data_IF_795833206179
#
_entry.id   IF_795833206179
#
_cell.length_a   1.000
_cell.length_b   1.000
_cell.length_c   1.000
_cell.angle_alpha   90.00
_cell.angle_beta   90.00
_cell.angle_gamma   90.00
#
_symmetry.space_group_name_H-M   'P 1'
#
loop_
_entity.id
_entity.type
_entity.pdbx_description
1 polymer ?
#
# COMPACT_ATOMS: atom_id res chain seq x y z
N UNK A 1 -2.30 13.57 31.57
CA UNK A 1 -1.13 14.41 30.67
C UNK A 1 -0.25 12.61 31.05
N UNK A 2 -0.33 12.08 29.78
CA UNK A 2 0.33 10.96 29.40
C UNK A 2 1.43 11.01 29.40
N UNK A 3 2.77 10.90 30.42
CA UNK A 3 4.26 10.57 29.65
C UNK A 3 4.48 9.55 28.97
N UNK A 4 4.71 9.44 27.94
CA UNK A 4 5.79 7.73 27.15
C UNK A 4 6.41 8.21 27.60
N UNK A 5 7.41 7.13 28.40
CA UNK A 5 9.20 7.13 28.56
C UNK A 5 9.66 6.55 27.56
N UNK A 6 10.08 7.77 26.70
CA UNK A 6 11.16 7.55 25.90
C UNK A 6 12.12 7.86 26.46
N UNK A 7 13.29 7.18 26.33
CA UNK A 7 14.35 7.24 26.85
C UNK A 7 14.88 8.71 26.51
N UNK A 8 15.17 9.95 27.29
CA UNK A 8 15.75 11.08 26.97
C UNK A 8 17.17 11.01 26.47
N UNK A 9 17.75 10.83 25.34
CA UNK A 9 19.52 10.71 25.00
C UNK A 9 20.04 11.83 25.53
N UNK A 10 21.00 10.91 25.97
CA UNK A 10 22.08 11.73 26.61
C UNK A 10 22.51 12.69 25.55
N UNK A 11 22.87 14.07 25.76
CA UNK A 11 23.27 15.20 24.91
C UNK A 11 24.68 14.68 24.72
N UNK A 12 25.75 14.31 25.29
CA UNK A 12 26.54 14.12 25.49
C UNK A 12 27.50 12.75 24.81
N UNK A 13 26.54 11.31 23.81
CA UNK A 13 26.40 10.39 23.28
C UNK A 13 27.31 10.80 22.10
N UNK A 14 28.25 11.21 21.61
CA UNK A 14 29.27 11.28 20.76
C UNK A 14 30.12 10.06 20.28
N UNK A 15 28.53 9.18 19.90
CA UNK A 15 28.99 7.78 19.45
C UNK A 15 28.52 7.21 18.17
N UNK A 16 29.51 7.15 16.86
CA UNK A 16 29.14 7.11 15.40
C UNK A 16 28.48 6.02 14.96
N UNK A 17 27.88 5.68 14.35
CA UNK A 17 26.44 4.98 13.54
C UNK A 17 27.18 3.30 14.20
N UNK A 18 28.93 3.21 14.89
CA UNK A 18 29.54 1.77 14.88
C UNK A 18 29.11 1.86 16.77
N UNK A 19 28.13 2.30 17.45
CA UNK A 19 28.13 1.77 18.70
C UNK A 19 26.57 1.31 19.14
N UNK A 20 25.90 0.87 17.95
CA UNK A 20 23.93 0.66 18.11
C UNK A 20 24.68 -1.02 18.32
N UNK A 21 25.32 -1.67 18.31
CA UNK A 21 25.50 -3.12 18.66
C UNK A 21 24.84 -3.48 17.78
N UNK A 22 24.49 -5.30 17.70
CA UNK A 22 24.02 -6.07 16.89
C UNK A 22 22.63 -5.55 16.91
N UNK A 23 22.14 -4.47 15.82
CA UNK A 23 20.44 -4.10 15.59
C UNK A 23 19.66 -5.55 15.25
N UNK A 24 18.54 -5.77 15.99
CA UNK A 24 17.80 -6.48 15.68
C UNK A 24 16.94 -6.72 14.20
N UNK A 25 17.12 -7.88 13.72
CA UNK A 25 16.26 -8.02 12.26
C UNK A 25 14.59 -8.91 12.68
N UNK A 26 13.94 -8.55 11.70
CA UNK A 26 12.80 -9.24 11.04
C UNK A 26 12.81 -10.60 10.79
N UNK A 27 12.59 -11.14 12.07
CA UNK A 27 11.91 -12.87 11.78
C UNK A 27 10.95 -13.29 11.25
N UNK A 28 10.85 -13.34 9.82
CA UNK A 28 9.84 -13.86 8.79
C UNK A 28 9.00 -15.09 9.40
N UNK A 29 9.88 -16.00 9.92
CA UNK A 29 9.49 -17.72 10.09
C UNK A 29 8.12 -17.51 10.36
N UNK A 30 7.41 -16.24 10.98
CA UNK A 30 5.74 -16.67 11.47
C UNK A 30 4.91 -16.76 10.37
N UNK A 31 5.55 -16.30 8.94
CA UNK A 31 4.69 -16.04 7.61
C UNK A 31 5.20 -17.66 7.20
N UNK A 32 6.67 -17.67 6.45
CA UNK A 32 7.18 -18.59 6.54
C UNK A 32 8.65 -18.83 5.98
N UNK A 33 8.89 -20.30 6.74
CA UNK A 33 10.49 -20.06 7.11
C UNK A 33 11.51 -20.11 5.54
N UNK A 34 11.08 -19.76 4.48
CA UNK A 34 11.89 -19.83 3.64
C UNK A 34 11.13 -19.31 1.80
N UNK A 35 11.82 -18.99 1.34
CA UNK A 35 11.34 -19.09 -0.31
C UNK A 35 10.55 -20.36 -1.25
N UNK A 36 11.28 -21.50 -0.79
CA UNK A 36 11.24 -22.52 -0.90
C UNK A 36 10.44 -23.59 0.37
N UNK A 37 9.73 -22.90 1.18
CA UNK A 37 9.44 -23.62 2.49
C UNK A 37 8.20 -24.37 1.64
N UNK A 38 7.85 -25.44 2.01
CA UNK A 38 6.51 -26.48 1.66
C UNK A 38 5.30 -26.10 1.99
N UNK A 39 5.03 -25.27 3.08
CA UNK A 39 4.10 -24.15 3.42
C UNK A 39 3.81 -23.34 2.62
N UNK A 40 4.78 -22.51 2.14
CA UNK A 40 4.73 -21.46 1.17
C UNK A 40 3.80 -22.11 -0.62
N UNK A 41 4.61 -23.26 -0.97
CA UNK A 41 4.12 -23.95 -1.82
C UNK A 41 2.70 -24.74 -1.95
N UNK A 42 2.16 -25.51 -0.56
CA UNK A 42 1.69 -25.58 0.02
C UNK A 42 -0.38 -24.78 0.04
N UNK A 43 0.32 -23.49 0.46
CA UNK A 43 -1.07 -22.48 0.28
C UNK A 43 -0.71 -21.87 -1.37
N UNK A 44 -0.02 -21.80 -1.75
CA UNK A 44 0.01 -21.47 -3.32
C UNK A 44 -0.86 -22.60 -4.13
N UNK A 45 -0.63 -23.58 -3.55
CA UNK A 45 -1.52 -24.54 -4.67
C UNK A 45 -2.77 -24.69 -4.25
N UNK A 46 -3.32 -24.88 -2.88
CA UNK A 46 -4.33 -24.35 -1.78
C UNK A 46 -5.08 -23.24 -2.70
N UNK A 47 -4.37 -21.95 -2.80
CA UNK A 47 -5.10 -20.72 -3.13
C UNK A 47 -6.00 -20.56 -4.83
N UNK A 48 -4.81 -21.52 -5.51
CA UNK A 48 -5.32 -21.46 -6.92
C UNK A 48 -6.51 -22.14 -6.89
N UNK A 49 -6.50 -23.26 -5.98
CA UNK A 49 -8.06 -23.79 -6.10
C UNK A 49 -8.75 -23.47 -5.75
N UNK A 50 -8.61 -23.03 -4.36
CA UNK A 50 -9.76 -22.00 -3.69
C UNK A 50 -9.94 -20.81 -5.14
N UNK A 51 -9.40 -20.27 -5.44
CA UNK A 51 -10.09 -19.15 -6.45
C UNK A 51 -10.65 -19.32 -7.54
N UNK A 52 -10.41 -20.79 -8.22
CA UNK A 52 -10.76 -21.81 -9.32
C UNK A 52 -12.54 -22.27 -8.71
N UNK A 53 -12.19 -22.37 -7.68
CA UNK A 53 -14.06 -22.86 -7.04
C UNK A 53 -14.84 -22.31 -6.86
N UNK A 54 -14.17 -21.29 -5.59
CA UNK A 54 -14.74 -19.84 -5.63
C UNK A 54 -15.59 -19.19 -6.74
N UNK A 55 -15.16 -19.06 -7.78
CA UNK A 55 -15.47 -18.37 -9.44
C UNK A 55 -16.70 -19.23 -9.96
N UNK A 56 -16.20 -20.55 -9.95
CA UNK A 56 -17.92 -21.44 -10.65
C UNK A 56 -18.81 -22.06 -9.06
N UNK A 57 -18.58 -21.95 -7.84
CA UNK A 57 -19.69 -22.09 -7.06
C UNK A 57 -20.48 -20.51 -6.99
N UNK A 58 -19.97 -19.39 -6.99
CA UNK A 58 -20.59 -18.18 -6.65
C UNK A 58 -20.86 -17.19 -7.97
N UNK A 59 -19.88 -17.15 -9.20
CA UNK A 59 -20.30 -15.97 -10.13
C UNK A 59 -21.35 -15.69 -11.03
N UNK A 60 -22.09 -15.14 -11.08
CA UNK A 60 -23.37 -15.13 -11.37
C UNK A 60 -24.94 -15.46 -10.36
N UNK A 61 -24.56 -15.23 -9.21
CA UNK A 61 -25.23 -16.36 -8.23
C UNK A 61 -25.81 -15.27 -6.85
N UNK A 62 -24.84 -14.31 -6.37
CA UNK A 62 -24.54 -13.81 -5.54
C UNK A 62 -26.28 -13.52 -5.42
N UNK A 63 -26.77 -12.83 -6.23
CA UNK A 63 -28.18 -12.26 -6.20
C UNK A 63 -29.08 -13.24 -5.51
N UNK A 64 -29.19 -14.38 -5.69
CA UNK A 64 -29.72 -15.70 -5.69
C UNK A 64 -29.48 -16.39 -3.77
N UNK A 65 -28.33 -15.90 -3.60
CA UNK A 65 -28.04 -16.37 -2.32
C UNK A 65 -28.99 -16.00 -0.79
N UNK A 66 -29.32 -16.88 0.04
CA UNK A 66 -29.97 -16.75 1.55
C UNK A 66 -28.77 -15.97 2.11
N UNK A 67 -29.26 -15.51 3.15
CA UNK A 67 -28.42 -14.75 4.32
C UNK A 67 -27.21 -16.06 5.02
N UNK A 68 -27.56 -17.27 4.87
CA UNK A 68 -26.43 -18.09 5.30
C UNK A 68 -25.12 -18.89 4.08
N UNK A 69 -26.08 -18.66 2.85
CA UNK A 69 -25.32 -18.67 1.49
C UNK A 69 -24.16 -17.69 1.12
N UNK A 70 -24.78 -16.13 1.86
CA UNK A 70 -23.97 -15.28 1.73
C UNK A 70 -22.86 -15.01 2.77
N UNK A 71 -23.23 -15.40 3.73
CA UNK A 71 -22.17 -15.13 4.85
C UNK A 71 -21.34 -16.15 4.59
N UNK A 72 -21.42 -17.49 4.08
CA UNK A 72 -20.17 -18.81 3.64
C UNK A 72 -19.44 -18.36 2.51
N UNK A 73 -20.34 -17.50 1.89
CA UNK A 73 -19.32 -16.75 0.73
C UNK A 73 -18.75 -16.08 0.83
N UNK A 74 -18.96 -14.89 1.88
CA UNK A 74 -18.16 -14.09 2.09
C UNK A 74 -16.57 -14.65 3.41
N UNK A 75 -16.62 -15.63 4.09
CA UNK A 75 -16.01 -16.29 4.65
C UNK A 75 -15.26 -17.43 3.98
N UNK A 76 -15.87 -17.45 3.08
CA UNK A 76 -14.49 -17.93 2.01
C UNK A 76 -13.78 -16.77 1.46
N UNK A 77 -14.09 -15.96 0.73
CA UNK A 77 -13.71 -14.74 0.21
C UNK A 77 -12.30 -14.21 1.26
N UNK A 78 -12.82 -13.93 2.36
CA UNK A 78 -11.87 -13.54 3.54
C UNK A 78 -10.80 -14.52 3.82
N UNK A 79 -10.86 -15.91 3.65
CA UNK A 79 -10.26 -17.29 3.63
C UNK A 79 -8.88 -16.83 2.24
N UNK A 80 -9.56 -16.93 1.32
CA UNK A 80 -8.98 -16.73 0.33
C UNK A 80 -7.75 -15.36 0.48
N UNK A 81 -8.53 -14.21 1.24
CA UNK A 81 -7.65 -12.87 0.90
C UNK A 81 -6.88 -13.14 1.65
N UNK A 82 -7.12 -14.08 3.04
CA UNK A 82 -6.17 -13.91 4.16
C UNK A 82 -4.88 -14.90 3.86
N UNK A 83 -4.92 -15.72 2.98
CA UNK A 83 -3.87 -16.78 2.91
C UNK A 83 -2.64 -15.74 1.38
N UNK A 84 -4.07 -14.77 0.61
CA UNK A 84 -2.99 -13.87 -0.49
C UNK A 84 -2.20 -13.11 0.35
N UNK A 85 -3.03 -12.63 0.98
CA UNK A 85 -2.41 -11.48 1.90
C UNK A 85 -1.02 -12.01 2.77
N UNK A 86 -1.05 -13.31 2.93
CA UNK A 86 0.14 -13.53 4.01
C UNK A 86 1.27 -13.92 3.20
N UNK A 87 1.04 -14.39 1.99
CA UNK A 87 2.41 -14.63 1.13
C UNK A 87 2.64 -13.04 0.22
N UNK A 88 2.05 -12.23 -0.01
CA UNK A 88 2.43 -11.32 -0.62
C UNK A 88 3.09 -10.47 0.61
N UNK A 89 2.79 -10.70 1.64
CA UNK A 89 3.23 -10.25 2.98
C UNK A 89 4.83 -10.38 3.11
N UNK A 90 5.03 -11.99 3.41
CA UNK A 90 6.01 -12.82 3.29
C UNK A 90 6.81 -12.10 1.73
N UNK A 91 6.55 -11.89 0.99
CA UNK A 91 7.29 -11.61 -0.24
C UNK A 91 7.76 -9.90 -0.32
N UNK A 92 6.82 -9.35 0.46
CA UNK A 92 7.34 -7.90 0.23
C UNK A 92 8.07 -7.60 1.19
N UNK A 93 7.73 -8.38 2.24
CA UNK A 93 8.53 -7.80 3.96
C UNK A 93 9.98 -8.88 3.49
N UNK A 94 10.07 -9.71 2.50
CA UNK A 94 11.66 -10.23 2.22
C UNK A 94 12.35 -9.12 1.17
N UNK A 95 11.58 -8.40 0.30
CA UNK A 95 12.67 -7.69 -0.88
C UNK A 95 13.00 -6.19 0.00
N UNK A 96 11.68 -5.86 0.73
CA UNK A 96 12.08 -4.74 1.82
C UNK A 96 13.25 -4.48 2.34
N UNK A 97 13.47 -5.71 3.38
CA UNK A 97 15.08 -5.80 3.78
C UNK A 97 16.25 -5.77 3.22
N UNK A 98 15.88 -6.06 1.86
CA UNK A 98 17.36 -5.90 0.59
C UNK A 98 16.79 -5.27 -1.01
N UNK A 99 16.15 -4.24 -0.61
CA UNK A 99 15.59 -3.83 -2.25
C UNK A 99 16.22 -3.81 -3.28
N UNK A 100 17.47 -3.92 -3.57
CA UNK A 100 18.78 -3.95 -4.20
C UNK A 100 19.02 -5.39 -4.38
N UNK A 101 18.71 -6.69 -3.91
CA UNK A 101 18.84 -7.88 -4.00
C UNK A 101 17.73 -8.30 -5.30
N UNK A 102 18.72 -8.75 -6.48
CA UNK A 102 17.73 -8.87 -8.03
C UNK A 102 16.73 -10.61 -7.64
N UNK A 103 17.41 -11.22 -6.71
CA UNK A 103 16.75 -12.61 -6.29
C UNK A 103 15.43 -12.19 -5.52
N UNK A 104 15.45 -11.49 -4.65
CA UNK A 104 14.64 -11.10 -3.67
C UNK A 104 13.02 -10.08 -4.25
N UNK A 105 14.00 -8.96 -5.68
CA UNK A 105 12.84 -8.35 -6.65
C UNK A 105 12.37 -9.40 -7.50
N UNK A 106 13.01 -10.36 -7.87
CA UNK A 106 12.20 -11.53 -8.63
C UNK A 106 11.19 -12.21 -7.98
N UNK A 107 11.55 -12.63 -6.95
CA UNK A 107 10.46 -13.68 -5.94
C UNK A 107 9.30 -12.64 -5.75
N UNK A 108 9.35 -11.36 -5.00
CA UNK A 108 7.97 -10.50 -5.19
C UNK A 108 7.57 -10.58 -6.04
N UNK A 109 8.22 -9.79 -7.79
CA UNK A 109 7.38 -9.90 -8.99
C UNK A 109 7.15 -11.63 -9.11
N UNK A 110 7.19 -12.61 -9.04
CA UNK A 110 6.92 -13.90 -9.29
C UNK A 110 5.46 -14.36 -8.56
N UNK A 111 5.74 -13.67 -7.10
CA UNK A 111 4.26 -13.89 -6.26
C UNK A 111 3.33 -13.12 -6.31
N UNK A 112 3.74 -11.86 -6.97
CA UNK A 112 2.91 -10.89 -7.51
C UNK A 112 2.28 -11.23 -8.70
N UNK A 113 2.82 -11.62 -9.79
CA UNK A 113 1.84 -11.90 -10.59
C UNK A 113 1.49 -13.16 -10.48
N UNK A 114 1.56 -14.66 -10.11
CA UNK A 114 0.77 -15.70 -9.80
C UNK A 114 -0.48 -14.87 -8.93
N UNK A 115 -0.21 -14.24 -7.72
CA UNK A 115 -1.34 -14.02 -7.04
C UNK A 115 -2.55 -13.18 -7.61
N UNK A 116 -1.85 -12.36 -8.71
CA UNK A 116 -2.87 -12.02 -9.51
C UNK A 116 -3.63 -12.74 -10.67
N UNK A 117 -2.63 -13.37 -10.78
CA UNK A 117 -3.60 -14.67 -12.19
C UNK A 117 -4.59 -15.57 -11.29
N UNK A 118 -4.19 -16.09 -9.78
CA UNK A 118 -5.42 -16.48 -9.13
C UNK A 118 -6.31 -15.76 -8.87
N UNK A 119 -6.48 -14.16 -8.57
CA UNK A 119 -7.53 -13.85 -7.81
C UNK A 119 -8.07 -13.20 -9.40
N UNK A 120 -7.85 -12.87 -10.30
CA UNK A 120 -8.43 -12.32 -11.27
C UNK A 120 -9.78 -13.01 -11.62
N UNK A 121 -9.94 -14.47 -11.43
CA UNK A 121 -11.43 -14.54 -11.40
C UNK A 121 -12.66 -14.01 -10.11
N UNK A 122 -11.83 -13.93 -9.16
CA UNK A 122 -12.99 -13.28 -8.41
C UNK A 122 -13.06 -11.81 -8.04
N UNK A 123 -12.73 -11.01 -9.09
CA UNK A 123 -13.30 -9.67 -9.35
C UNK A 123 -14.84 -9.73 -9.48
N UNK A 124 -15.56 -11.06 -10.01
CA UNK A 124 -17.06 -10.40 -9.85
C UNK A 124 -17.10 -10.63 -8.36
N UNK A 125 -16.69 -10.86 -7.42
CA UNK A 125 -17.40 -11.18 -6.18
C UNK A 125 -17.67 -9.72 -5.98
N UNK A 126 -16.77 -8.50 -5.62
CA UNK A 126 -16.74 -7.12 -5.58
C UNK A 126 -18.33 -6.71 -6.86
N UNK A 127 -17.91 -6.54 -7.45
CA UNK A 127 -18.95 -6.64 -8.59
C UNK A 127 -20.49 -6.72 -8.45
N UNK A 128 -20.51 -8.31 -8.42
CA UNK A 128 -21.90 -8.92 -8.08
C UNK A 128 -22.30 -8.02 -6.34
N UNK A 129 -21.33 -8.15 -5.56
CA UNK A 129 -22.18 -7.43 -4.53
C UNK A 129 -22.64 -5.97 -4.36
N UNK A 130 -21.80 -4.85 -4.79
CA UNK A 130 -22.43 -3.94 -5.77
C UNK A 130 -23.43 -3.86 -6.40
N UNK A 131 -23.77 -4.83 -7.27
CA UNK A 131 -25.17 -4.77 -8.22
C UNK A 131 -26.30 -5.37 -6.67
N UNK A 132 -26.46 -6.19 -5.57
CA UNK A 132 -27.57 -6.38 -4.95
C UNK A 132 -28.10 -4.89 -4.64
N UNK A 133 -29.38 -5.28 -4.87
CA UNK A 133 -30.04 -3.97 -4.01
C UNK A 133 -30.01 -3.55 -2.77
N UNK A 134 -30.13 -2.26 -2.07
CA UNK A 134 -29.98 -1.59 -1.13
C UNK A 134 -31.04 -2.59 0.03
N UNK A 135 -32.20 -2.81 0.09
CA UNK A 135 -33.33 -3.37 0.59
C UNK A 135 -33.17 -5.23 1.40
N UNK A 136 -32.30 -5.43 -0.59
CA UNK A 136 -32.36 -7.10 -0.31
C UNK A 136 -31.11 -7.45 0.15
N UNK A 137 -30.12 -6.34 0.52
CA UNK A 137 -28.70 -6.28 1.07
C UNK A 137 -29.24 -6.26 2.71
N UNK A 138 -29.88 -5.18 2.64
CA UNK A 138 -30.39 -5.07 4.48
C UNK A 138 -31.30 -6.30 5.24
N UNK A 139 -32.03 -6.34 3.93
CA UNK A 139 -32.98 -7.81 4.89
C UNK A 139 -32.51 -9.74 5.08
N UNK A 140 -31.40 -9.48 4.21
CA UNK A 140 -30.00 -10.09 4.09
C UNK A 140 -29.09 -9.93 5.57
N UNK A 141 -28.66 -8.81 6.17
CA UNK A 141 -28.21 -8.41 7.23
C UNK A 141 -29.43 -8.81 8.43
N UNK A 142 -30.36 -8.38 8.26
CA UNK A 142 -31.25 -8.73 9.47
C UNK A 142 -31.17 -10.17 9.61
N UNK A 143 -31.28 -11.18 8.71
CA UNK A 143 -31.67 -12.16 9.06
C UNK A 143 -30.40 -12.75 9.55
N UNK A 144 -29.54 -12.55 9.50
CA UNK A 144 -28.16 -13.20 9.97
C UNK A 144 -27.39 -12.49 10.43
N UNK A 145 -26.99 -12.51 12.29
CA UNK A 145 -26.27 -12.07 12.84
C UNK A 145 -24.80 -11.66 12.79
N UNK A 146 -24.38 -12.83 12.32
CA UNK A 146 -22.76 -12.89 12.14
C UNK A 146 -22.81 -12.73 10.93
N UNK A 147 -23.69 -12.42 9.82
CA UNK A 147 -23.31 -11.86 8.53
C UNK A 147 -23.40 -10.27 8.51
N UNK A 148 -23.91 -9.98 9.53
CA UNK A 148 -24.65 -8.02 9.80
C UNK A 148 -22.86 -7.71 10.75
N UNK A 149 -21.88 -8.32 11.10
CA UNK A 149 -20.91 -7.94 11.52
C UNK A 149 -19.59 -7.38 10.68
N UNK A 150 -20.94 -7.78 9.00
CA UNK A 150 -19.64 -7.50 7.60
C UNK A 150 -19.87 -6.54 7.08
N UNK A 151 -21.39 -5.31 7.91
CA UNK A 151 -22.09 -4.32 7.62
C UNK A 151 -21.09 -3.25 7.00
N UNK A 152 -19.71 -3.22 7.64
CA UNK A 152 -19.12 -2.07 7.66
C UNK A 152 -17.86 -2.56 6.18
N UNK A 153 -18.00 -3.50 5.76
CA UNK A 153 -17.39 -4.03 4.87
C UNK A 153 -17.74 -3.32 3.61
N UNK A 154 -19.20 -3.98 3.48
CA UNK A 154 -20.18 -3.94 2.57
C UNK A 154 -20.32 -2.34 2.42
N UNK A 155 -20.37 -1.58 3.17
CA UNK A 155 -20.48 -0.22 3.03
C UNK A 155 -19.58 0.43 2.53
N UNK A 156 -18.31 0.29 2.88
CA UNK A 156 -16.92 0.32 1.83
C UNK A 156 -16.72 -0.18 0.68
N UNK A 157 -17.32 -1.50 0.30
CA UNK A 157 -17.03 -2.10 -0.72
C UNK A 157 -18.07 -1.38 -1.79
N UNK A 158 -19.35 -1.02 -1.43
CA UNK A 158 -20.58 -0.50 -2.08
C UNK A 158 -19.93 0.99 -2.04
N UNK A 159 -19.32 1.62 -1.58
CA UNK A 159 -19.03 3.34 -1.60
C UNK A 159 -18.34 3.30 -3.21
N UNK A 160 -17.71 2.24 -3.78
CA UNK A 160 -17.18 2.46 -5.28
C UNK A 160 -18.48 2.24 -6.11
N UNK A 161 -19.34 1.65 -6.04
CA UNK A 161 -20.60 1.55 -6.63
C UNK A 161 -20.98 2.47 -7.84
N UNK A 162 -20.83 3.94 -7.72
CA UNK A 162 -21.03 4.78 -8.27
C UNK A 162 -20.06 4.75 -9.53
N UNK A 163 -18.58 4.27 -9.25
CA UNK A 163 -17.49 4.56 -10.21
C UNK A 163 -17.13 3.30 -10.78
N UNK A 164 -18.17 2.07 -10.45
CA UNK A 164 -17.61 1.07 -11.08
C UNK A 164 -17.25 0.80 -12.59
N UNK A 165 -16.95 0.27 -13.30
CA UNK A 165 -16.69 -0.11 -14.37
C UNK A 165 -17.39 -0.96 -15.39
N UNK A 166 -17.17 -1.52 -16.22
CA UNK A 166 -18.17 -3.41 -17.11
C UNK A 166 -16.69 -4.16 -16.31
N UNK A 167 -17.82 -5.52 -15.83
CA UNK A 167 -16.36 -6.11 -15.83
C UNK A 167 -15.55 -6.66 -16.65
N UNK A 168 -15.48 -6.46 -17.62
CA UNK A 168 -14.31 -7.18 -19.04
C UNK A 168 -13.19 -5.96 -18.29
N UNK A 169 -13.38 -4.47 -18.15
CA UNK A 169 -12.54 -3.54 -18.03
C UNK A 169 -11.87 -3.78 -16.29
N UNK A 170 -12.75 -3.60 -14.97
CA UNK A 170 -12.73 -4.11 -14.05
C UNK A 170 -11.52 -5.63 -14.08
N UNK A 171 -11.63 -6.43 -14.46
CA UNK A 171 -10.73 -7.81 -14.54
C UNK A 171 -9.24 -7.08 -15.37
N UNK A 172 -9.43 -5.89 -16.98
CA UNK A 172 -8.55 -5.84 -17.59
C UNK A 172 -7.50 -4.88 -16.70
N UNK A 173 -8.42 -3.77 -15.63
CA UNK A 173 -7.58 -3.18 -14.79
C UNK A 173 -7.23 -3.88 -13.92
N UNK A 174 -7.71 -5.08 -13.14
CA UNK A 174 -7.37 -5.69 -12.17
C UNK A 174 -5.47 -6.32 -12.81
N UNK A 175 -5.47 -6.68 -13.91
CA UNK A 175 -4.37 -7.53 -14.53
C UNK A 175 -3.52 -6.38 -15.01
N UNK A 176 -3.85 -5.58 -15.12
CA UNK A 176 -2.93 -4.25 -15.31
C UNK A 176 -2.20 -3.53 -14.31
N UNK A 177 -2.76 -3.94 -12.49
CA UNK A 177 -1.90 -3.45 -11.66
C UNK A 177 -0.63 -3.70 -11.17
N UNK A 178 -0.26 -4.93 -11.83
CA UNK A 178 1.68 -5.68 -11.83
C UNK A 178 2.15 -4.53 -12.41
N UNK A 179 1.74 -3.87 -13.71
CA UNK A 179 2.46 -2.82 -14.63
C UNK A 179 2.48 -1.94 -14.14
N UNK A 180 1.33 -0.92 -13.61
CA UNK A 180 1.19 -0.17 -12.62
C UNK A 180 2.25 -0.15 -11.12
N UNK A 181 1.96 -1.23 -10.85
CA UNK A 181 3.03 -1.24 -9.24
C UNK A 181 4.67 -1.48 -9.61
N UNK A 182 5.15 -1.66 -10.89
CA UNK A 182 6.20 -1.37 -11.10
C UNK A 182 7.05 -0.42 -11.39
N UNK A 183 6.06 0.92 -11.63
CA UNK A 183 6.83 2.32 -11.44
C UNK A 183 7.09 2.52 -10.16
N UNK A 184 6.35 1.90 -8.81
CA UNK A 184 6.77 2.16 -7.51
C UNK A 184 7.62 1.56 -6.90
N UNK A 185 8.26 0.46 -7.59
CA UNK A 185 9.23 -0.26 -7.51
C UNK A 185 10.77 0.01 -8.72
N UNK A 186 10.24 0.70 -9.48
CA UNK A 186 11.58 1.53 -10.05
C UNK A 186 11.72 2.76 -9.18
N UNK A 187 10.83 3.23 -8.49
CA UNK A 187 11.15 4.46 -8.14
C UNK A 187 11.99 4.01 -6.72
N UNK A 188 11.70 2.82 -6.22
CA UNK A 188 12.07 2.16 -4.90
C UNK A 188 13.34 2.25 -4.89
N UNK A 189 13.60 1.11 -6.01
CA UNK A 189 15.12 0.68 -6.33
C UNK A 189 15.87 1.74 -6.99
N UNK A 190 15.54 3.09 -7.65
CA UNK A 190 16.51 3.78 -7.97
C UNK A 190 16.80 4.61 -6.73
N UNK A 191 15.67 5.13 -5.58
CA UNK A 191 16.68 5.61 -4.45
C UNK A 191 17.17 4.49 -3.80
N UNK A 192 17.16 3.42 -3.49
CA UNK A 192 17.94 2.56 -2.68
C UNK A 192 19.10 2.43 -3.24
N UNK A 193 19.31 2.92 -5.00
CA UNK A 193 20.86 2.24 -5.43
C UNK A 193 21.47 3.50 -5.21
N UNK A 194 21.01 4.69 -5.21
CA UNK A 194 21.89 6.39 -4.71
C UNK A 194 22.83 5.86 -3.79
N UNK A 195 24.01 6.62 -4.60
CA UNK A 195 25.04 7.05 -3.65
C UNK A 195 25.70 8.25 -3.05
N UNK A 196 26.33 8.83 -2.34
CA UNK A 196 26.26 10.29 -2.14
C UNK A 196 28.08 10.24 -1.36
N UNK A 197 28.63 11.59 -1.84
CA UNK A 197 29.80 11.47 -1.50
C UNK A 197 30.17 12.45 -0.94
N UNK A 198 29.93 12.66 0.34
CA UNK A 198 30.23 13.84 1.41
C UNK A 198 31.21 13.88 2.28
N UNK A 199 32.41 14.62 1.59
CA UNK A 199 33.12 14.95 2.47
C UNK A 199 34.45 13.70 2.07
N UNK A 200 33.94 12.80 1.04
CA UNK A 200 35.05 11.72 0.85
C UNK A 200 34.70 10.55 1.42
N UNK A 201 33.70 10.69 1.96
CA UNK A 201 32.60 9.46 2.45
C UNK A 201 31.70 9.02 1.65
N UNK A 202 31.16 8.09 1.15
CA UNK A 202 30.02 7.44 0.22
C UNK A 202 29.27 6.91 1.57
N UNK A 203 27.98 7.45 1.72
CA UNK A 203 27.23 7.23 2.11
C UNK A 203 25.74 6.85 1.04
N UNK A 204 24.88 6.00 1.95
CA UNK A 204 23.53 5.94 1.52
C UNK A 204 22.31 6.96 1.50
N UNK A 205 21.17 7.49 1.36
CA UNK A 205 20.04 7.99 1.47
C UNK A 205 20.05 8.43 2.71
N UNK A 206 19.86 7.61 3.62
CA UNK A 206 19.83 7.93 5.55
C UNK A 206 20.66 8.33 5.91
N UNK A 207 21.97 8.05 5.57
CA UNK A 207 23.18 8.50 6.10
C UNK A 207 23.36 10.08 5.71
N UNK A 208 23.47 10.55 4.42
CA UNK A 208 23.17 11.53 4.08
C UNK A 208 21.69 12.37 4.76
N UNK A 209 20.77 12.16 4.92
CA UNK A 209 19.96 12.73 4.85
C UNK A 209 20.12 12.96 7.32
N UNK A 210 20.52 12.49 7.51
CA UNK A 210 20.82 12.61 8.69
C UNK A 210 21.86 13.47 9.08
N UNK A 211 22.89 14.13 7.70
CA UNK A 211 24.01 14.70 8.08
C UNK A 211 22.68 16.38 8.36
N UNK A 212 21.73 16.12 7.74
CA UNK A 212 21.10 17.45 8.15
C UNK A 212 20.64 18.03 9.44
N UNK A 213 20.67 16.78 9.99
CA UNK A 213 20.03 17.44 11.30
C UNK A 213 21.60 17.34 12.45
N UNK A 214 22.71 17.42 11.57
CA UNK A 214 23.84 17.64 12.04
C UNK A 214 24.07 18.79 13.40
N UNK A 215 24.61 18.74 14.23
CA UNK A 215 25.10 20.31 15.57
C UNK A 215 26.23 21.07 14.39
N UNK A 216 27.04 20.65 13.73
CA UNK A 216 27.94 20.92 13.05
C UNK A 216 27.37 21.68 11.45
N UNK A 217 27.16 23.14 11.24
CA UNK A 217 26.50 23.64 9.85
C UNK A 217 27.52 23.01 8.44
N UNK A 218 28.63 23.05 8.52
CA UNK A 218 29.51 22.55 7.53
C UNK A 218 28.95 21.04 7.05
N UNK A 219 28.84 20.83 8.20
CA UNK A 219 28.26 18.64 7.77
C UNK A 219 27.10 19.00 7.46
N UNK A 220 25.81 20.36 7.82
CA UNK A 220 24.44 19.61 7.28
C UNK A 220 24.99 20.61 5.67
N UNK A 221 25.29 21.56 5.32
CA UNK A 221 25.75 21.90 4.01
C UNK A 221 26.11 20.96 2.94
N UNK A 222 27.03 20.13 3.09
CA UNK A 222 27.36 19.30 2.26
C UNK A 222 26.76 18.31 2.17
N UNK A 223 25.78 17.86 3.16
CA UNK A 223 24.83 16.63 3.37
C UNK A 223 23.91 17.19 2.28
N UNK A 224 23.42 18.73 2.25
CA UNK A 224 21.94 18.93 1.80
C UNK A 224 22.72 19.08 0.14
N UNK A 225 23.94 19.87 -0.43
CA UNK A 225 24.63 20.33 -1.34
C UNK A 225 24.36 18.71 -2.44
N UNK A 226 25.02 17.78 -1.61
CA UNK A 226 25.15 16.33 -2.34
C UNK A 226 23.87 15.87 -2.57
N UNK A 227 22.80 16.30 -1.79
CA UNK A 227 21.13 15.52 -2.03
C UNK A 227 20.81 16.21 -2.90
N UNK A 228 20.88 17.91 -3.22
CA UNK A 228 20.80 18.29 -4.40
C UNK A 228 21.10 17.93 -5.65
N UNK A 229 22.47 17.48 -5.90
CA UNK A 229 23.45 17.28 -6.57
C UNK A 229 22.78 15.93 -7.50
N UNK A 230 22.40 14.92 -6.19
CA UNK A 230 22.76 13.64 -6.50
C UNK A 230 21.29 13.53 -7.44
N UNK A 231 20.26 14.26 -6.46
CA UNK A 231 18.70 14.24 -6.92
C UNK A 231 18.48 14.68 -8.25
N UNK A 232 19.19 16.11 -8.09
CA UNK A 232 19.53 16.67 -9.97
C UNK A 232 20.01 16.07 -11.01
N UNK A 233 20.62 15.02 -10.87
CA UNK A 233 21.52 14.38 -11.82
C UNK A 233 20.05 12.88 -11.84
N UNK A 234 19.12 12.47 -11.18
CA UNK A 234 18.33 11.69 -11.28
C UNK A 234 16.79 12.33 -11.69
N UNK A 235 16.55 13.64 -12.04
CA UNK A 235 15.60 14.22 -11.89
C UNK A 235 14.84 13.61 -13.25
N UNK A 236 15.28 13.41 -14.00
CA UNK A 236 14.63 12.96 -15.55
C UNK A 236 13.74 11.66 -14.86
N UNK A 237 14.35 10.38 -14.42
CA UNK A 237 14.02 9.32 -13.79
C UNK A 237 12.44 9.69 -13.31
N UNK A 238 12.80 10.57 -11.94
CA UNK A 238 11.74 10.69 -10.95
C UNK A 238 10.61 11.91 -11.70
N UNK A 239 10.84 12.29 -12.12
CA UNK A 239 9.93 13.23 -13.34
C UNK A 239 9.21 11.91 -14.33
N UNK A 240 10.07 11.20 -14.70
CA UNK A 240 9.24 10.39 -15.68
C UNK A 240 8.15 9.46 -14.78
N UNK A 241 8.58 8.91 -13.51
CA UNK A 241 7.73 7.89 -13.32
C UNK A 241 6.40 8.53 -12.39
N UNK A 242 6.85 9.94 -11.66
CA UNK A 242 5.99 10.86 -11.21
C UNK A 242 4.70 10.95 -12.45
N UNK A 243 4.99 11.27 -13.94
CA UNK A 243 4.23 11.93 -14.69
C UNK A 243 3.62 10.54 -15.56
N UNK A 244 4.26 9.12 -15.23
CA UNK A 244 3.24 8.29 -15.75
C UNK A 244 2.18 7.81 -14.66
N UNK A 245 2.58 7.98 -13.36
CA UNK A 245 1.31 7.93 -12.55
C UNK A 245 0.50 8.73 -12.36
N UNK A 246 0.60 9.75 -12.21
CA UNK A 246 0.10 10.93 -12.55
C UNK A 246 -1.08 10.66 -13.71
N UNK A 247 -0.82 10.45 -14.83
CA UNK A 247 -1.26 10.24 -16.34
C UNK A 247 -2.01 8.70 -16.29
N UNK A 248 -1.69 7.91 -15.87
CA UNK A 248 -2.40 6.76 -15.42
C UNK A 248 -3.54 6.98 -14.15
N UNK A 249 -3.42 7.54 -13.18
CA UNK A 249 -4.21 7.89 -12.27
C UNK A 249 -5.65 9.19 -12.79
N UNK A 250 -5.16 10.09 -13.52
CA UNK A 250 -6.04 11.12 -14.67
C UNK A 250 -6.77 10.34 -15.62
N UNK A 251 -5.93 8.90 -16.21
CA UNK A 251 -6.92 8.33 -17.33
C UNK A 251 -8.06 7.26 -16.30
N UNK A 252 -7.81 6.45 -15.06
CA UNK A 252 -9.02 5.75 -14.49
C UNK A 252 -9.80 6.45 -14.03
N UNK A 253 -9.07 7.22 -13.36
CA UNK A 253 -10.17 8.54 -12.65
C UNK A 253 -11.25 9.22 -13.52
N UNK A 254 -11.27 9.21 -15.18
CA UNK A 254 -11.73 9.79 -15.88
C UNK A 254 -12.65 8.85 -16.54
N UNK A 255 -11.97 7.84 -16.83
CA UNK A 255 -13.16 6.25 -16.84
C UNK A 255 -14.13 5.69 -15.93
N UNK A 256 -13.72 5.91 -14.71
CA UNK A 256 -14.47 5.58 -13.25
C UNK A 256 -15.38 7.24 -13.56
N UNK A 257 -15.23 7.98 -13.86
CA UNK A 257 -16.18 9.22 -14.32
C UNK A 257 -16.12 10.06 -12.52
N UNK A 258 -14.67 9.69 -11.58
CA UNK A 258 -14.56 10.76 -10.44
C UNK A 258 -14.78 12.09 -10.52
N UNK A 259 -15.44 12.87 -9.73
CA UNK A 259 -15.41 14.31 -9.93
C UNK A 259 -14.38 14.89 -9.40
N UNK A 260 -13.27 14.46 -8.27
CA UNK A 260 -12.00 15.27 -8.37
C UNK A 260 -10.84 13.65 -8.01
N UNK A 261 -9.65 14.44 -8.32
CA UNK A 261 -8.59 13.44 -8.49
C UNK A 261 -8.59 12.89 -6.84
N UNK A 262 -9.07 13.38 -5.82
CA UNK A 262 -9.24 12.97 -4.37
C UNK A 262 -10.21 11.95 -4.27
N UNK A 263 -11.12 11.87 -4.91
CA UNK A 263 -12.00 11.13 -4.41
C UNK A 263 -11.68 9.75 -4.65
N UNK A 264 -10.97 8.99 -5.38
CA UNK A 264 -10.41 7.83 -4.83
C UNK A 264 -9.54 7.94 -3.12
N UNK A 265 -8.90 8.88 -3.34
CA UNK A 265 -8.27 8.87 -2.19
C UNK A 265 -9.45 8.89 -0.59
N UNK A 266 -10.34 9.55 -1.13
CA UNK A 266 -11.41 9.81 0.35
C UNK A 266 -12.33 8.38 0.71
N UNK A 267 -12.43 7.91 -0.90
CA UNK A 267 -13.13 6.34 -0.37
C UNK A 267 -12.17 5.81 0.22
N UNK A 268 -10.97 5.48 -0.17
CA UNK A 268 -9.82 4.31 0.19
C UNK A 268 -9.72 4.67 1.63
N UNK A 269 -9.70 6.17 2.27
CA UNK A 269 -9.49 6.44 3.56
C UNK A 269 -10.71 6.60 4.17
N UNK A 270 -11.81 5.84 4.05
CA UNK A 270 -13.00 5.95 4.63
C UNK A 270 -13.46 7.25 5.29
N UNK A 271 -13.63 8.73 4.73
CA UNK A 271 -13.43 9.94 5.25
C UNK A 271 -13.96 10.03 4.28
N UNK A 272 -15.08 11.88 4.59
CA UNK A 272 -16.21 12.23 3.37
C UNK A 272 -15.02 13.49 3.46
N UNK A 273 -14.86 14.20 2.14
CA UNK A 273 -14.78 15.46 1.81
C UNK A 273 -14.66 16.65 2.94
N UNK A 274 -15.94 16.91 3.02
CA UNK A 274 -16.36 17.41 4.11
C UNK A 274 -15.25 18.03 5.29
N UNK A 275 -14.66 16.47 5.72
CA UNK A 275 -14.14 16.78 6.93
C UNK A 275 -12.36 16.60 6.37
N UNK A 276 -11.80 16.60 5.33
CA UNK A 276 -10.75 16.96 4.78
C UNK A 276 -10.73 18.36 4.33
N UNK A 277 -11.54 18.86 3.72
CA UNK A 277 -11.56 20.38 3.73
C UNK A 277 -12.07 21.10 5.13
N UNK A 278 -12.46 20.67 6.30
CA UNK A 278 -12.54 21.68 7.32
C UNK A 278 -10.85 21.58 7.84
N UNK A 279 -10.13 19.99 7.49
CA UNK A 279 -8.51 19.71 7.97
C UNK A 279 -7.79 20.94 7.24
N UNK A 280 -7.71 21.41 6.06
CA UNK A 280 -6.88 21.89 5.07
C UNK A 280 -7.80 23.50 5.63
N UNK A 281 -9.04 23.69 5.75
CA UNK A 281 -8.75 25.34 5.91
C UNK A 281 -8.60 25.29 7.10
N UNK A 282 -8.66 24.58 8.54
CA UNK A 282 -8.17 24.64 9.50
C UNK A 282 -6.58 25.02 9.82
N UNK A 283 -5.58 24.52 8.98
CA UNK A 283 -4.12 24.26 9.07
C UNK A 283 -4.41 25.73 8.05
N UNK A 284 -4.74 26.04 7.04
CA UNK A 284 -4.25 27.02 6.33
C UNK A 284 -4.39 28.53 7.01
N UNK A 285 -5.44 28.61 8.14
CA UNK A 285 -6.03 29.35 8.89
C UNK A 285 -5.00 29.77 10.07
N UNK A 286 -4.47 28.57 10.47
CA UNK A 286 -3.10 28.58 11.35
C UNK A 286 -1.77 29.16 10.52
N UNK A 287 -1.58 28.99 9.78
CA UNK A 287 -0.41 29.37 8.37
C UNK A 287 0.26 30.83 9.49
N UNK A 288 -0.45 31.95 9.89
CA UNK A 288 0.03 33.52 9.98
C UNK A 288 0.44 33.34 11.38
N UNK A 289 0.12 32.37 11.90
CA UNK A 289 0.33 32.59 13.71
C UNK A 289 1.22 31.32 13.64
N UNK A 290 1.74 30.19 13.27
CA UNK A 290 2.69 29.31 13.65
C UNK A 290 3.68 29.52 12.25
N UNK A 291 3.64 28.55 11.10
CA UNK A 291 4.35 28.67 10.51
C UNK A 291 4.95 29.73 9.91
N UNK A 292 4.42 30.63 9.35
CA UNK A 292 4.80 32.14 8.80
C UNK A 292 5.51 32.74 9.85
N UNK A 293 5.00 32.75 11.38
CA UNK A 293 6.36 33.43 12.09
C UNK A 293 7.70 32.29 12.29
N UNK A 294 7.40 31.64 11.86
CA UNK A 294 8.29 30.42 12.33
C UNK A 294 9.85 30.85 11.24
N UNK A 295 9.08 30.56 9.98
CA UNK A 295 9.56 30.97 9.24
C UNK A 295 10.46 32.70 8.90
N UNK A 296 9.89 33.42 9.26
CA UNK A 296 10.23 34.88 9.52
C UNK A 296 11.37 34.59 10.63
N UNK A 297 11.81 34.18 11.55
CA UNK A 297 13.06 33.92 12.89
C UNK A 297 14.43 33.71 11.79
#
# INVERSE_FOLDING_TARGET
MFQLPFPVRDANATGGADNLGNLPEWDLNDLYTGEDAPELKRDLDWLEQACTSFATDYEGKLAGLDANGLLECVLRNERISTIAGRIMSFAGLRYYQHTTDAGRAKFMSDMQEKITNFTTPLVFFTLELNRLEDDHLAALLHQNPDLARYKPVFDRIRAMKPYQLSDELEKFMHDLGVVVDAWERLFDETIAGLTFDVNGETLGIEGTLNLLTDQDREKRQAGAEELARVFGENVKTFARVHNTQTKEKEIVDRWRGMPTSQTGRHLSNDVEPEVVDALREGVVAAYPRLSHRYYAL
#
